data_IF_173208222007
#
_entry.id   IF_173208222007
#
_cell.length_a   1.000
_cell.length_b   1.000
_cell.length_c   1.000
_cell.angle_alpha   90.00
_cell.angle_beta   90.00
_cell.angle_gamma   90.00
#
_symmetry.space_group_name_H-M   'P 1'
#
loop_
_entity.id
_entity.type
_entity.pdbx_description
1 polymer ?
#
# COMPACT_ATOMS: atom_id res chain seq x y z
N UNK A 1 -12.89 -7.16 -1.54
CA UNK A 1 -11.45 -6.06 -2.49
C UNK A 1 -11.89 -6.88 -3.89
N UNK A 2 -11.33 -7.48 -4.35
CA UNK A 2 -11.16 -8.17 -6.05
C UNK A 2 -12.47 -8.18 -6.81
N UNK A 3 -14.01 -8.37 -6.77
CA UNK A 3 -15.09 -8.03 -7.60
C UNK A 3 -15.03 -6.67 -7.59
N UNK A 4 -14.64 -5.87 -6.77
CA UNK A 4 -14.30 -4.22 -6.86
C UNK A 4 -13.51 -3.78 -7.95
N UNK A 5 -12.21 -3.92 -7.80
CA UNK A 5 -11.13 -4.62 -8.81
C UNK A 5 -11.44 -4.45 -9.61
N UNK A 6 -11.88 -5.56 -10.37
CA UNK A 6 -12.29 -5.72 -12.15
C UNK A 6 -13.97 -4.83 -11.94
N UNK A 7 -14.78 -4.37 -11.28
CA UNK A 7 -15.65 -3.63 -11.81
C UNK A 7 -15.12 -2.12 -12.14
N UNK A 8 -14.12 -1.89 -11.35
CA UNK A 8 -13.50 -0.30 -11.56
C UNK A 8 -12.81 -0.70 -13.02
N UNK A 9 -11.74 -1.54 -12.79
CA UNK A 9 -11.11 -1.77 -13.68
C UNK A 9 -11.93 -1.89 -15.47
N UNK A 10 -12.99 -3.16 -15.19
CA UNK A 10 -13.85 -2.59 -16.76
C UNK A 10 -14.21 -1.15 -16.85
N UNK A 11 -14.71 -0.28 -15.96
CA UNK A 11 -15.14 0.88 -15.86
C UNK A 11 -13.50 1.83 -16.15
N UNK A 12 -12.77 1.79 -16.63
CA UNK A 12 -11.55 2.02 -16.65
C UNK A 12 -10.99 1.88 -17.95
N UNK A 13 -11.22 0.64 -18.26
CA UNK A 13 -10.68 0.29 -19.84
C UNK A 13 -12.26 0.63 -21.02
N UNK A 14 -13.17 0.86 -20.36
CA UNK A 14 -14.27 1.48 -20.86
C UNK A 14 -14.31 2.82 -21.38
N UNK A 15 -13.52 3.72 -20.78
CA UNK A 15 -13.80 4.91 -20.78
C UNK A 15 -13.00 5.44 -21.82
N UNK A 16 -13.94 6.62 -22.37
CA UNK A 16 -13.40 7.39 -23.82
C UNK A 16 -11.92 7.85 -23.65
N UNK A 17 -11.48 8.03 -23.09
CA UNK A 17 -9.65 8.78 -22.43
C UNK A 17 -9.65 7.84 -21.03
N UNK A 18 -9.17 6.75 -22.05
CA UNK A 18 -8.74 5.36 -21.07
C UNK A 18 -7.27 6.19 -19.91
N UNK A 19 -6.78 6.45 -19.01
CA UNK A 19 -5.83 6.88 -18.51
C UNK A 19 -4.38 5.63 -18.53
N UNK A 20 -3.66 6.02 -18.50
CA UNK A 20 -2.55 4.76 -17.61
C UNK A 20 -3.00 4.77 -16.98
N UNK A 21 -3.39 3.52 -16.00
CA UNK A 21 -3.70 3.15 -14.82
C UNK A 21 -2.81 2.01 -13.93
N UNK A 22 -2.49 2.06 -13.01
CA UNK A 22 -1.87 1.03 -12.09
C UNK A 22 -2.36 0.46 -10.93
N UNK A 23 -2.23 -0.74 -10.82
CA UNK A 23 -3.03 -1.05 -9.56
C UNK A 23 -2.02 -1.76 -8.53
N UNK A 24 -1.78 -2.28 -7.64
CA UNK A 24 -0.64 -2.65 -6.52
C UNK A 24 -1.30 -2.93 -5.41
N UNK A 25 -0.18 -3.20 -4.19
CA UNK A 25 -1.02 -3.92 -3.05
C UNK A 25 -0.61 -5.31 -2.76
N UNK A 26 -0.83 -5.58 -1.58
CA UNK A 26 -0.94 -7.29 -1.15
C UNK A 26 -1.91 -8.00 -2.03
N UNK A 27 -2.48 -7.91 -2.93
CA UNK A 27 -3.44 -9.00 -3.84
C UNK A 27 -1.94 -9.08 -4.50
N UNK A 28 -2.34 -7.67 -6.00
CA UNK A 28 -1.51 -7.34 -6.89
C UNK A 28 0.02 -7.94 -6.97
N UNK A 29 0.61 -7.75 -5.81
CA UNK A 29 2.51 -7.98 -5.83
C UNK A 29 2.20 -9.54 -5.63
N UNK A 30 1.96 -10.60 -5.09
CA UNK A 30 2.34 -12.09 -5.39
C UNK A 30 1.77 -12.50 -6.61
N UNK A 31 0.89 -12.23 -7.40
CA UNK A 31 0.56 -12.45 -8.45
C UNK A 31 0.32 -11.69 -9.88
N UNK A 32 1.24 -11.01 -10.21
CA UNK A 32 1.05 -9.05 -11.02
C UNK A 32 1.20 -9.84 -12.12
N UNK A 33 1.03 -10.79 -12.89
CA UNK A 33 0.53 -11.35 -14.46
C UNK A 33 -0.70 -11.79 -14.48
N UNK A 34 -1.64 -12.43 -13.19
CA UNK A 34 -2.80 -12.53 -13.16
C UNK A 34 -3.14 -11.48 -12.95
N UNK A 35 -3.01 -10.42 -12.28
CA UNK A 35 -4.06 -9.40 -11.98
C UNK A 35 -3.55 -8.89 -13.09
N UNK A 36 -2.28 -8.42 -13.86
CA UNK A 36 -2.48 -7.58 -15.61
C UNK A 36 -4.28 -8.07 -16.17
N UNK A 37 -3.09 -9.79 -16.56
CA UNK A 37 -4.34 -10.28 -17.22
C UNK A 37 -6.17 -10.65 -17.05
N UNK A 38 -6.36 -9.94 -15.83
CA UNK A 38 -7.75 -10.10 -15.00
C UNK A 38 -8.25 -8.73 -15.33
N UNK A 39 -7.17 -7.40 -15.21
CA UNK A 39 -7.85 -6.43 -15.27
C UNK A 39 -7.57 -5.27 -16.67
N UNK A 40 -6.59 -5.68 -16.96
CA UNK A 40 -5.75 -5.10 -18.27
C UNK A 40 -5.48 -4.08 -18.06
N UNK A 41 -4.92 -3.66 -16.74
CA UNK A 41 -4.26 -2.60 -16.29
C UNK A 41 -2.44 -2.38 -17.08
N UNK A 42 -2.47 -1.09 -17.18
CA UNK A 42 -1.27 -0.96 -17.51
C UNK A 42 0.23 -1.65 -17.06
N UNK A 43 0.17 -1.43 -15.72
CA UNK A 43 1.16 -1.74 -14.70
C UNK A 43 0.51 -2.23 -13.34
N UNK A 44 1.38 -3.18 -12.78
CA UNK A 44 1.17 -3.69 -11.35
C UNK A 44 2.29 -3.33 -11.05
N UNK A 45 2.41 -2.57 -9.56
CA UNK A 45 3.39 -2.14 -8.11
C UNK A 45 3.62 -3.31 -7.68
N UNK A 46 4.70 -3.64 -7.41
CA UNK A 46 5.19 -4.63 -6.44
C UNK A 46 5.27 -4.81 -5.60
N UNK A 47 5.28 -4.85 -3.89
CA UNK A 47 6.04 -4.39 -2.81
C UNK A 47 5.23 -3.44 -2.41
N UNK A 48 6.60 -2.18 -1.84
CA UNK A 48 6.40 -1.07 -1.78
C UNK A 48 6.64 0.14 -2.78
N UNK A 49 5.35 0.72 -2.37
CA UNK A 49 4.94 1.80 -3.86
C UNK A 49 5.58 2.58 -3.38
N UNK A 50 6.51 3.55 -2.45
CA UNK A 50 6.82 4.96 -1.87
C UNK A 50 7.48 5.17 -2.63
N UNK A 51 8.40 4.75 -3.30
CA UNK A 51 9.88 5.06 -3.82
C UNK A 51 9.34 4.51 -5.47
N UNK A 52 8.52 3.45 -5.87
CA UNK A 52 8.43 2.58 -6.64
C UNK A 52 7.63 3.82 -7.85
N UNK A 53 6.53 3.96 -7.44
CA UNK A 53 5.50 4.99 -7.81
C UNK A 53 6.03 6.14 -8.51
N UNK A 54 7.14 7.26 -7.90
CA UNK A 54 7.56 8.03 -8.17
C UNK A 54 7.94 7.94 -8.96
N UNK A 55 9.40 7.11 -9.42
CA UNK A 55 9.65 6.80 -10.31
C UNK A 55 9.16 6.15 -11.73
N UNK A 56 8.55 5.68 -11.71
CA UNK A 56 7.18 5.14 -12.69
C UNK A 56 6.67 6.32 -12.74
N UNK A 57 5.78 7.16 -12.57
CA UNK A 57 5.22 8.07 -13.00
C UNK A 57 6.46 9.10 -13.29
N UNK A 58 7.15 8.90 -13.14
CA UNK A 58 8.55 10.45 -13.85
C UNK A 58 8.56 9.60 -15.22
N UNK A 59 9.02 8.22 -15.35
CA UNK A 59 9.42 7.65 -16.47
C UNK A 59 8.01 7.53 -17.49
N UNK A 60 6.78 7.72 -17.12
CA UNK A 60 5.75 7.79 -17.95
C UNK A 60 5.46 9.39 -18.43
N UNK A 61 5.71 10.36 -17.32
CA UNK A 61 5.78 11.73 -17.67
C UNK A 61 6.50 12.15 -18.66
N UNK A 62 7.39 11.27 -18.88
CA UNK A 62 8.98 11.91 -20.03
C UNK A 62 8.57 11.08 -21.27
N UNK A 63 7.77 9.75 -21.04
CA UNK A 63 7.56 8.93 -22.16
C UNK A 63 8.73 7.93 -22.42
N UNK A 64 9.77 7.68 -21.21
CA UNK A 64 10.59 6.94 -20.58
C UNK A 64 10.59 5.85 -21.19
N UNK A 65 11.16 4.25 -21.20
CA UNK A 65 11.16 3.15 -21.18
C UNK A 65 10.51 2.81 -19.51
N UNK A 66 10.06 1.65 -19.75
CA UNK A 66 9.95 0.88 -18.07
C UNK A 66 10.93 -0.22 -18.09
N UNK A 67 11.41 -0.55 -18.55
CA UNK A 67 11.83 -1.69 -18.45
C UNK A 67 12.96 -2.52 -17.60
N UNK A 68 13.48 -0.84 -16.85
CA UNK A 68 14.25 -0.89 -15.65
C UNK A 68 14.17 -0.58 -14.58
N UNK A 69 13.03 -0.24 -14.28
CA UNK A 69 12.33 0.24 -13.23
C UNK A 69 11.96 -1.17 -12.18
N UNK A 70 12.71 -0.95 -11.13
CA UNK A 70 12.23 -2.17 -9.99
C UNK A 70 11.20 -1.69 -9.77
N UNK A 71 10.68 -3.09 -9.24
CA UNK A 71 9.15 -3.19 -8.56
C UNK A 71 8.17 -3.36 -9.45
N UNK A 72 8.24 -3.37 -10.60
CA UNK A 72 6.97 -3.59 -11.26
C UNK A 72 6.61 -4.48 -12.67
N UNK A 73 5.86 -4.65 -12.90
CA UNK A 73 5.06 -5.67 -14.01
C UNK A 73 4.23 -4.95 -14.67
N UNK A 74 5.00 -4.98 -16.23
CA UNK A 74 3.43 -4.48 -17.37
C UNK A 74 3.79 -5.10 -18.32
N UNK A 75 2.96 -4.86 -19.22
CA UNK A 75 2.61 -5.29 -21.06
C UNK A 75 4.05 -4.36 -21.41
N UNK A 76 5.00 -5.76 -22.07
CA UNK A 76 5.66 -4.92 -23.12
C UNK A 76 5.44 -6.30 -24.43
N UNK A 77 5.37 -5.32 -25.43
CA UNK A 77 4.75 -6.02 -26.91
C UNK A 77 3.89 -7.16 -26.72
N UNK A 78 2.97 -6.94 -25.91
CA UNK A 78 1.91 -7.90 -25.91
C UNK A 78 2.15 -8.93 -24.61
N UNK A 79 3.15 -8.96 -24.23
CA UNK A 79 4.02 -10.43 -23.35
C UNK A 79 3.75 -9.52 -21.79
N UNK A 80 3.90 -10.25 -20.86
CA UNK A 80 3.70 -9.73 -19.24
C UNK A 80 5.31 -9.66 -19.27
N UNK A 81 6.12 -8.32 -18.99
CA UNK A 81 7.19 -8.96 -18.41
C UNK A 81 7.35 -8.12 -16.55
N UNK A 82 7.91 -8.90 -16.06
CA UNK A 82 8.12 -8.60 -14.37
C UNK A 82 9.59 -8.26 -14.69
N UNK A 83 10.09 -7.01 -13.77
CA UNK A 83 11.17 -6.14 -13.59
C UNK A 83 11.28 -7.09 -12.08
N UNK A 84 12.79 -6.44 -11.85
CA UNK A 84 13.34 -7.15 -10.72
C UNK A 84 12.93 -6.16 -9.22
N UNK A 85 12.75 -7.21 -8.13
CA UNK A 85 12.44 -6.51 -7.38
C UNK A 85 13.02 -5.78 -6.84
N UNK A 86 12.46 -4.51 -6.27
CA UNK A 86 12.72 -2.75 -5.72
C UNK A 86 13.42 -3.67 -3.90
N UNK A 87 14.16 -3.38 -3.61
CA UNK A 87 14.43 -3.49 -1.96
C UNK A 87 13.47 -2.56 -1.43
N UNK A 88 13.67 -3.14 0.03
CA UNK A 88 12.39 -2.77 0.84
C UNK A 88 12.93 -1.76 1.78
N UNK A 89 12.25 -0.66 2.22
CA UNK A 89 12.70 0.61 2.51
C UNK A 89 13.08 -0.13 4.53
N UNK A 90 14.16 -0.17 4.46
CA UNK A 90 14.98 -0.48 5.97
C UNK A 90 14.22 1.00 6.99
N UNK A 91 14.78 1.89 6.85
CA UNK A 91 14.32 2.87 7.81
C UNK A 91 12.40 3.40 7.19
N UNK A 92 11.63 3.35 8.32
CA UNK A 92 10.56 3.05 7.96
C UNK A 92 9.84 4.71 8.31
N UNK A 93 10.82 5.37 8.93
CA UNK A 93 10.91 6.96 9.70
C UNK A 93 10.85 7.40 8.79
N UNK A 94 11.66 7.39 7.41
CA UNK A 94 12.24 7.78 6.61
C UNK A 94 11.36 8.45 5.48
N UNK A 95 10.19 7.46 5.90
CA UNK A 95 8.23 7.73 5.10
C UNK A 95 8.07 8.65 5.82
N UNK A 96 7.26 9.81 5.05
CA UNK A 96 6.78 10.97 5.87
C UNK A 96 5.21 10.09 5.59
N UNK A 97 4.59 10.75 7.01
CA UNK A 97 3.12 10.61 7.82
C UNK A 97 2.15 10.65 6.00
N UNK A 98 1.16 10.06 6.19
CA UNK A 98 -0.03 9.88 5.71
C UNK A 98 -0.25 11.55 5.25
N UNK A 99 -0.36 11.64 3.97
CA UNK A 99 -0.78 13.32 3.86
C UNK A 99 -2.25 13.44 4.29
N UNK A 100 -3.01 13.24 5.39
CA UNK A 100 -4.37 13.16 5.89
C UNK A 100 -4.90 14.19 5.36
N UNK A 101 -4.31 15.40 5.72
CA UNK A 101 -4.89 16.60 4.70
C UNK A 101 -5.70 16.40 3.70
N UNK A 102 -4.97 15.93 2.66
CA UNK A 102 -5.28 15.84 0.91
C UNK A 102 -6.69 14.80 1.11
N UNK A 103 -7.51 14.07 2.43
CA UNK A 103 -8.15 13.00 1.98
C UNK A 103 -9.29 13.61 2.93
N UNK A 104 -10.58 12.86 2.81
CA UNK A 104 -12.08 13.84 2.95
C UNK A 104 -11.70 12.98 4.68
N UNK A 105 -11.10 13.11 5.20
CA UNK A 105 -10.51 12.61 6.87
C UNK A 105 -11.78 12.14 7.55
N UNK A 106 -13.19 13.24 7.30
CA UNK A 106 -14.63 12.93 7.98
C UNK A 106 -15.46 11.61 7.49
N UNK A 107 -14.99 11.17 6.37
CA UNK A 107 -15.13 10.17 6.21
C UNK A 107 -14.53 8.42 6.67
N UNK A 108 -13.02 9.16 6.16
CA UNK A 108 -12.42 7.84 6.89
C UNK A 108 -12.16 7.45 8.38
N UNK A 109 -12.58 8.56 9.30
CA UNK A 109 -12.71 8.32 10.81
C UNK A 109 -14.13 7.21 11.02
N UNK A 110 -14.85 7.67 9.99
CA UNK A 110 -15.66 6.32 10.36
C UNK A 110 -16.11 5.13 10.18
N UNK A 111 -14.74 4.68 9.51
CA UNK A 111 -14.55 3.25 9.82
C UNK A 111 -15.07 2.55 11.31
N UNK A 112 -15.51 1.42 10.80
CA UNK A 112 -15.76 0.41 11.93
C UNK A 112 -14.69 -0.91 11.92
N UNK A 113 -14.65 -1.13 13.37
CA UNK A 113 -13.60 -2.30 13.57
C UNK A 113 -14.17 -2.91 14.90
N UNK A 114 -13.82 -4.49 15.40
CA UNK A 114 -14.29 -4.96 16.61
C UNK A 114 -14.33 -3.94 17.32
N UNK A 115 -15.02 -4.41 18.72
CA UNK A 115 -14.93 -3.46 19.56
C UNK A 115 -14.88 -1.66 19.55
N UNK A 116 -14.86 -1.04 18.27
CA UNK A 116 -14.96 0.43 18.27
C UNK A 116 -16.70 0.33 18.59
N UNK A 117 -17.29 1.84 19.31
CA UNK A 117 -18.71 1.82 19.49
C UNK A 117 -18.68 2.95 18.76
N UNK A 118 -20.13 3.45 18.48
CA UNK A 118 -20.54 4.69 17.44
C UNK A 118 -20.02 5.49 17.56
N UNK A 119 -19.55 5.93 18.87
CA UNK A 119 -18.97 7.21 19.42
C UNK A 119 -17.48 7.45 18.66
N UNK A 120 -16.85 6.53 18.72
CA UNK A 120 -15.55 6.29 18.61
C UNK A 120 -15.31 6.70 16.75
N UNK A 121 -14.23 7.83 17.08
CA UNK A 121 -13.96 7.89 15.10
C UNK A 121 -12.60 7.29 14.96
N UNK A 122 -12.04 6.34 14.23
CA UNK A 122 -11.21 4.98 14.27
C UNK A 122 -10.15 5.67 13.05
N UNK A 123 -9.21 5.59 13.39
CA UNK A 123 -7.67 5.28 11.91
C UNK A 123 -6.85 3.91 12.20
N UNK A 124 -6.55 3.26 11.02
CA UNK A 124 -5.42 2.58 11.43
C UNK A 124 -4.29 3.08 11.60
N UNK A 125 -3.24 2.43 11.89
CA UNK A 125 -1.82 3.09 12.20
C UNK A 125 -0.90 2.30 12.02
N UNK A 126 0.08 2.41 11.49
CA UNK A 126 1.44 1.08 11.20
C UNK A 126 2.23 1.22 12.14
N UNK A 127 2.52 0.52 13.57
CA UNK A 127 3.98 0.38 14.61
C UNK A 127 5.35 -0.22 13.48
N UNK A 128 4.93 -0.75 12.34
CA UNK A 128 6.37 -1.10 12.10
C UNK A 128 5.96 -2.05 10.11
N UNK A 129 6.25 -2.44 9.35
CA UNK A 129 6.05 -3.38 8.10
C UNK A 129 7.33 -4.88 8.66
N UNK A 130 6.24 -5.59 7.78
CA UNK A 130 6.96 -6.85 7.77
C UNK A 130 6.39 -8.05 8.59
N UNK A 131 7.13 -9.13 8.65
CA UNK A 131 6.78 -9.94 9.54
C UNK A 131 8.21 -10.99 9.47
N UNK A 132 8.70 -11.34 10.66
CA UNK A 132 9.67 -12.23 10.66
C UNK A 132 9.48 -14.16 10.31
N UNK A 133 8.39 -14.46 10.13
CA UNK A 133 7.95 -15.82 10.18
C UNK A 133 7.77 -16.33 8.32
N UNK A 134 7.94 -17.00 8.45
CA UNK A 134 7.77 -17.94 7.03
C UNK A 134 6.66 -19.18 6.63
N UNK A 135 5.50 -18.62 7.22
CA UNK A 135 4.63 -19.42 7.03
C UNK A 135 4.09 -20.03 5.82
N UNK A 136 3.51 -21.29 5.88
CA UNK A 136 3.59 -21.84 4.47
C UNK A 136 2.58 -21.37 3.34
N UNK A 137 1.76 -20.91 4.25
CA UNK A 137 0.23 -20.15 3.97
C UNK A 137 0.10 -18.79 3.68
N UNK A 138 1.52 -18.00 3.65
CA UNK A 138 0.94 -16.63 3.68
C UNK A 138 1.64 -16.02 2.44
N UNK A 139 1.12 -15.09 1.77
CA UNK A 139 1.29 -14.58 0.49
C UNK A 139 2.17 -13.06 0.78
N UNK A 140 2.08 -12.84 1.76
CA UNK A 140 3.30 -11.53 2.07
C UNK A 140 4.60 -11.86 1.75
N UNK A 141 5.10 -11.22 1.60
CA UNK A 141 6.68 -11.15 0.44
C UNK A 141 7.66 -10.51 0.98
N UNK A 142 7.07 -9.70 2.25
CA UNK A 142 7.99 -8.69 3.01
C UNK A 142 8.83 -9.57 3.94
N UNK A 143 10.06 -9.40 3.55
CA UNK A 143 11.08 -10.52 5.12
C UNK A 143 11.27 -9.55 5.94
N UNK A 144 11.15 -10.07 7.05
CA UNK A 144 12.01 -9.42 8.69
C UNK A 144 10.62 -8.64 8.73
N UNK A 145 11.23 -7.71 9.79
CA UNK A 145 10.70 -6.73 10.52
C UNK A 145 11.15 -5.68 10.97
N UNK A 146 10.74 -4.13 10.26
CA UNK A 146 11.12 -2.89 9.84
C UNK A 146 10.68 -2.05 10.85
N UNK A 147 10.55 -2.10 12.66
CA UNK A 147 9.78 -1.43 12.80
C UNK A 147 9.74 -0.01 12.71
N UNK A 148 8.76 1.59 13.38
CA UNK A 148 8.91 2.88 13.59
C UNK A 148 9.44 2.84 15.00
N UNK A 149 9.91 4.13 15.20
CA UNK A 149 10.31 4.86 16.40
C UNK A 149 8.67 5.09 17.19
N UNK A 150 8.87 4.99 18.39
CA UNK A 150 8.24 4.91 19.31
C UNK A 150 7.21 6.75 19.20
N UNK A 151 8.62 7.54 19.04
CA UNK A 151 7.97 8.80 19.32
C UNK A 151 7.23 9.02 17.70
N UNK A 152 7.51 8.46 16.48
CA UNK A 152 7.21 8.37 15.18
C UNK A 152 5.60 8.59 15.46
N UNK A 153 5.34 7.23 16.81
CA UNK A 153 4.14 6.83 16.15
C UNK A 153 3.03 7.31 17.08
N UNK A 154 3.25 8.13 18.58
CA UNK A 154 2.72 9.14 19.23
C UNK A 154 2.51 9.77 18.83
N UNK A 155 3.21 10.58 17.76
CA UNK A 155 3.50 12.29 17.58
C UNK A 155 2.03 12.11 16.58
N UNK A 156 2.28 10.91 15.66
CA UNK A 156 1.06 10.64 14.56
C UNK A 156 -0.46 10.05 15.14
N UNK A 157 -0.33 9.70 16.69
CA UNK A 157 -1.68 9.41 17.20
C UNK A 157 -1.92 10.88 17.98
N UNK A 158 -1.09 11.79 18.67
CA UNK A 158 -0.99 13.08 18.62
C UNK A 158 -1.76 13.98 17.84
N UNK A 159 -1.59 13.91 16.49
CA UNK A 159 -1.78 14.59 15.57
C UNK A 159 -3.36 14.15 14.98
N UNK A 160 -3.87 12.98 14.99
CA UNK A 160 -4.81 12.05 14.56
C UNK A 160 -5.61 12.31 15.86
N UNK A 161 -5.42 12.31 16.61
CA UNK A 161 -6.39 13.14 18.06
C UNK A 161 -6.70 14.28 18.05
N UNK A 162 -5.69 15.37 17.83
CA UNK A 162 -5.73 17.00 18.19
C UNK A 162 -6.30 17.36 16.94
N UNK A 163 -6.40 16.88 15.50
CA UNK A 163 -6.93 17.20 14.58
C UNK A 163 -7.74 16.68 14.13
N UNK A 164 -8.10 15.64 13.81
CA UNK A 164 -9.22 14.82 13.25
C UNK A 164 -10.62 13.93 14.36
N UNK A 165 -9.54 14.08 15.73
CA UNK A 165 -10.73 14.03 16.81
C UNK A 165 -10.57 12.13 16.82
N UNK A 166 -9.69 11.92 16.42
CA UNK A 166 -9.79 10.00 16.48
C UNK A 166 -9.73 9.83 17.60
N UNK A 167 -10.37 8.66 18.40
CA UNK A 167 -10.66 8.10 19.66
C UNK A 167 -10.43 6.75 19.79
N UNK A 168 -10.13 6.22 18.75
CA UNK A 168 -9.52 4.66 17.96
C UNK A 168 -8.66 4.60 17.35
N UNK A 169 -7.73 3.94 18.03
CA UNK A 169 -6.62 3.26 17.19
C UNK A 169 -6.87 1.55 16.67
N UNK A 170 -6.47 1.51 15.57
CA UNK A 170 -6.51 0.32 15.24
C UNK A 170 -5.09 -0.14 14.68
N UNK A 171 -4.05 -0.98 14.98
CA UNK A 171 -2.87 -1.63 14.86
C UNK A 171 -2.63 -2.55 13.40
N UNK A 172 -2.30 -1.90 12.29
CA UNK A 172 -2.69 -2.94 10.96
C UNK A 172 -1.40 -3.77 10.52
N UNK A 173 -0.53 -3.60 11.52
CA UNK A 173 0.28 -4.43 11.36
C UNK A 173 0.65 -5.97 10.67
N UNK A 174 1.23 -6.35 10.12
CA UNK A 174 1.43 -7.62 9.86
C UNK A 174 1.84 -8.45 11.21
N UNK A 175 2.85 -7.95 12.23
CA UNK A 175 2.89 -8.45 13.34
C UNK A 175 3.35 -7.52 14.24
N UNK A 176 2.21 -6.99 14.77
CA UNK A 176 2.37 -6.03 15.90
C UNK A 176 3.25 -6.81 17.25
N UNK A 177 2.91 -7.85 17.75
CA UNK A 177 3.75 -8.53 18.70
C UNK A 177 4.98 -9.11 18.59
N UNK A 178 5.75 -8.17 17.90
CA UNK A 178 7.04 -8.56 17.43
C UNK A 178 8.25 -8.84 18.63
N UNK A 179 8.08 -8.19 19.50
CA UNK A 179 8.87 -7.72 20.64
C UNK A 179 8.34 -7.59 22.51
N UNK A 180 8.73 -8.14 22.87
CA UNK A 180 8.30 -8.20 24.46
C UNK A 180 8.24 -6.28 25.00
N UNK A 181 9.85 -6.16 24.14
CA UNK A 181 9.90 -4.41 24.28
C UNK A 181 9.06 -3.50 23.99
N UNK A 182 7.98 -4.03 22.97
CA UNK A 182 7.50 -3.03 22.10
C UNK A 182 5.93 -3.51 22.43
N UNK A 183 5.65 -4.72 23.57
CA UNK A 183 4.27 -5.29 23.83
C UNK A 183 3.90 -4.72 25.75
#
# INVERSE_FOLDING_TARGET
QYRKLLKISEAINKATKRPFYIIGGHGPSPEPEFFLNKTNADCVVIGEAENTVVELLKAISNNDSLTNIKGIAFRDQGKVRINERRLLIEDIDSIPLPAYDLFPMDYYRLLRMPHATNEDFLMPVLSGRGCTFNCTFCYRMDKGFRPRSNESIIDEIKLLKAKYGITYIVFSDELLMSSLQRT
#
